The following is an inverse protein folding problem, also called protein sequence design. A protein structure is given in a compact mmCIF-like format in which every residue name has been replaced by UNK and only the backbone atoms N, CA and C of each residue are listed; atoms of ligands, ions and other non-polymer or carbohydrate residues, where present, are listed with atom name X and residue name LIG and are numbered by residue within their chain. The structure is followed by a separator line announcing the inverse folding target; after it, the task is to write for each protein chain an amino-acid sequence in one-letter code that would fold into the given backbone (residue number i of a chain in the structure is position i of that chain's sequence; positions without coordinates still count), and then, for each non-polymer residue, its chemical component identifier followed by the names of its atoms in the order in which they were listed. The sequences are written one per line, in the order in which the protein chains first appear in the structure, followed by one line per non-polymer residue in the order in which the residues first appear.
data_IF_490523938752
#
_entry.id   IF_490523938752
#
_cell.length_a   1.000
_cell.length_b   1.000
_cell.length_c   1.000
_cell.angle_alpha   90.00
_cell.angle_beta   90.00
_cell.angle_gamma   90.00
#
_symmetry.space_group_name_H-M   'P 1'
#
loop_
_entity.id
_entity.type
_entity.pdbx_description
1 polymer ?
#
# COMPACT_ATOMS: atom_id res chain seq x y z
N UNK A 1 16.36 10.60 0.78
CA UNK A 1 16.94 9.41 0.59
C UNK A 1 16.45 8.19 0.81
N UNK A 2 17.00 7.86 2.18
CA UNK A 2 16.56 6.28 3.05
C UNK A 2 15.41 5.79 2.61
N UNK A 3 14.35 6.36 2.72
CA UNK A 3 12.85 6.06 2.49
C UNK A 3 12.55 5.82 0.68
N UNK A 4 13.15 6.66 0.36
CA UNK A 4 13.15 6.69 -1.15
C UNK A 4 14.08 5.24 -1.31
N UNK A 5 15.01 4.92 -0.81
CA UNK A 5 16.02 3.66 -1.25
C UNK A 5 14.71 2.82 -0.52
N UNK A 6 15.03 2.22 0.45
CA UNK A 6 14.01 1.29 0.92
C UNK A 6 12.31 1.01 0.40
N UNK A 7 11.81 1.53 0.05
CA UNK A 7 11.05 2.10 -0.70
C UNK A 7 10.94 1.19 -2.14
N UNK A 8 12.28 1.57 -2.92
CA UNK A 8 12.34 0.99 -4.02
C UNK A 8 12.73 -0.27 -4.41
N UNK A 9 13.81 -0.85 -3.38
CA UNK A 9 14.11 -1.73 -2.41
C UNK A 9 13.00 -3.09 -2.94
N UNK A 10 12.02 -2.44 -1.30
CA UNK A 10 11.14 -3.33 -1.36
C UNK A 10 10.41 -3.50 -2.67
N UNK A 11 10.06 -2.43 -3.56
CA UNK A 11 8.98 -2.55 -4.85
C UNK A 11 9.96 -3.36 -6.14
N UNK A 12 10.99 -3.86 -5.93
CA UNK A 12 12.11 -4.42 -6.89
C UNK A 12 11.86 -5.40 -6.22
N UNK A 13 12.06 -6.18 -5.13
CA UNK A 13 11.35 -7.52 -4.40
C UNK A 13 10.33 -8.46 -4.72
N UNK A 14 9.23 -6.87 -4.85
CA UNK A 14 7.93 -7.45 -4.91
C UNK A 14 7.53 -7.66 -6.58
N UNK A 15 8.31 -7.24 -7.27
CA UNK A 15 7.96 -7.28 -9.00
C UNK A 15 9.15 -8.33 -9.24
N UNK A 16 9.78 -8.61 -8.35
CA UNK A 16 10.72 -10.29 -8.61
C UNK A 16 10.19 -10.98 -8.29
N UNK A 17 8.94 -11.21 -7.12
CA UNK A 17 8.13 -12.16 -6.72
C UNK A 17 7.31 -12.72 -7.32
N UNK A 18 6.56 -11.40 -7.58
CA UNK A 18 4.83 -11.37 -8.38
C UNK A 18 4.94 -11.63 -9.86
N UNK A 19 5.97 -11.10 -10.52
CA UNK A 19 5.86 -10.74 -11.50
C UNK A 19 7.40 -11.53 -12.61
N UNK A 20 7.93 -12.21 -12.21
CA UNK A 20 9.20 -12.94 -12.29
C UNK A 20 10.00 -11.89 -13.22
N UNK A 21 10.24 -10.35 -12.75
CA UNK A 21 10.88 -9.23 -13.11
C UNK A 21 12.31 -9.39 -12.16
N UNK A 22 13.83 -9.61 -12.91
CA UNK A 22 14.77 -9.67 -12.16
C UNK A 22 15.38 -8.39 -11.74
N UNK A 23 15.66 -7.91 -10.36
CA UNK A 23 16.21 -6.88 -10.09
C UNK A 23 17.28 -6.33 -10.36
N UNK A 24 17.51 -5.11 -11.02
CA UNK A 24 18.88 -4.41 -11.58
C UNK A 24 18.76 -3.04 -10.91
N UNK A 25 20.51 -3.82 -9.78
CA UNK A 25 20.76 -2.96 -8.87
C UNK A 25 21.08 -1.55 -9.29
N UNK A 26 21.66 -1.12 -10.71
CA UNK A 26 21.86 0.39 -10.87
C UNK A 26 20.85 1.10 -11.18
N UNK A 27 19.92 0.42 -11.66
CA UNK A 27 18.64 1.62 -11.92
C UNK A 27 17.80 1.62 -10.90
N UNK A 28 17.97 0.58 -10.05
CA UNK A 28 17.44 0.58 -8.36
C UNK A 28 17.55 2.10 -8.03
N UNK A 29 18.95 2.33 -7.87
CA UNK A 29 19.72 3.63 -7.54
C UNK A 29 19.20 4.95 -7.93
N UNK A 30 19.11 4.80 -10.01
CA UNK A 30 18.81 6.29 -10.48
C UNK A 30 17.12 6.58 -10.24
N UNK A 31 16.77 5.46 -9.96
CA UNK A 31 14.79 5.17 -9.58
C UNK A 31 15.09 5.98 -8.17
N UNK A 32 15.57 5.41 -7.27
CA UNK A 32 15.61 5.92 -5.76
C UNK A 32 15.59 7.63 -5.98
N UNK A 33 16.74 8.03 -6.48
CA UNK A 33 17.29 9.61 -6.57
C UNK A 33 16.17 10.06 -7.49
N UNK A 34 15.65 9.71 -8.32
CA UNK A 34 14.66 10.36 -9.05
C UNK A 34 13.50 10.43 -8.51
N UNK A 35 12.79 9.57 -7.84
CA UNK A 35 11.72 9.51 -6.71
C UNK A 35 11.67 10.72 -5.52
N UNK A 36 13.35 10.94 -4.92
CA UNK A 36 13.66 11.93 -4.42
C UNK A 36 13.85 13.52 -4.57
N UNK A 37 13.85 13.87 -5.66
CA UNK A 37 14.07 14.67 -6.51
C UNK A 37 12.91 15.47 -6.95
N UNK A 38 12.22 14.16 -7.26
CA UNK A 38 10.16 14.42 -7.85
C UNK A 38 9.29 14.43 -6.33
N UNK A 39 9.99 13.87 -5.56
CA UNK A 39 9.50 14.26 -4.24
C UNK A 39 9.55 15.94 -3.45
N UNK A 40 10.72 15.98 -3.77
CA UNK A 40 10.84 17.05 -3.33
C UNK A 40 10.43 18.20 -4.36
N UNK A 41 10.50 18.57 -5.29
CA UNK A 41 9.99 19.05 -6.71
C UNK A 41 8.38 19.38 -6.17
N UNK A 42 7.61 18.29 -6.05
CA UNK A 42 6.35 18.18 -5.40
C UNK A 42 5.77 18.72 -4.42
N UNK A 43 6.44 18.48 -3.03
CA UNK A 43 6.19 19.20 -1.44
C UNK A 43 6.20 20.98 -2.24
N UNK A 44 7.07 21.30 -2.71
CA UNK A 44 6.96 22.84 -2.91
C UNK A 44 6.17 23.49 -3.49
N UNK A 45 4.87 24.10 -2.42
CA UNK A 45 4.21 24.50 -2.99
C UNK A 45 2.54 24.02 -3.54
N UNK A 46 1.24 23.58 -2.70
CA UNK A 46 0.20 24.52 -2.72
C UNK A 46 -0.80 24.31 -1.88
N UNK A 47 -1.50 24.94 -0.80
CA UNK A 47 -2.70 24.99 -0.19
C UNK A 47 -2.71 24.66 1.21
N UNK A 48 -3.21 25.72 2.09
CA UNK A 48 -3.18 25.13 3.53
C UNK A 48 -3.15 23.30 4.23
N UNK A 49 -2.40 23.04 4.89
CA UNK A 49 -2.75 22.13 5.49
C UNK A 49 -4.47 22.44 6.15
N UNK A 50 -5.08 21.52 5.68
CA UNK A 50 -6.63 21.46 6.43
C UNK A 50 -6.23 21.15 8.42
N UNK A 51 -6.92 22.09 8.95
CA UNK A 51 -6.70 21.66 10.20
C UNK A 51 -7.09 20.14 10.11
N UNK A 52 -6.14 19.26 10.38
CA UNK A 52 -6.35 18.07 11.06
C UNK A 52 -6.94 18.02 11.84
N UNK A 53 -8.40 17.09 11.75
CA UNK A 53 -9.61 17.08 13.07
C UNK A 53 -8.82 16.29 14.37
N UNK A 54 -8.22 16.55 15.14
CA UNK A 54 -7.26 16.19 16.15
C UNK A 54 -8.10 15.06 16.97
N UNK A 55 -9.44 14.41 16.34
CA UNK A 55 -9.95 13.53 16.98
C UNK A 55 -10.68 12.52 15.71
N UNK A 56 -9.59 12.72 14.89
CA UNK A 56 -9.38 11.73 13.74
C UNK A 56 -7.77 11.09 14.35
N UNK A 57 -7.87 9.63 14.54
CA UNK A 57 -6.61 8.66 15.02
C UNK A 57 -6.37 8.79 13.27
N UNK A 58 -4.88 9.80 13.56
CA UNK A 58 -3.67 9.93 11.98
C UNK A 58 -3.01 8.43 11.93
N UNK A 59 -3.23 8.20 12.85
CA UNK A 59 -1.91 6.93 12.97
C UNK A 59 -3.09 5.41 13.22
N UNK A 60 -3.09 4.12 12.94
CA UNK A 60 -3.24 2.87 12.66
C UNK A 60 -3.76 2.51 14.50
N UNK A 61 -5.04 2.24 14.99
CA UNK A 61 -4.77 1.79 16.28
C UNK A 61 -5.38 0.24 16.66
N UNK A 62 -4.55 -0.36 17.08
CA UNK A 62 -5.33 -0.91 17.62
C UNK A 62 -6.84 -1.73 17.87
N UNK A 63 -7.11 -2.97 17.55
CA UNK A 63 -8.21 -3.32 17.99
C UNK A 63 -8.68 -3.81 19.76
N UNK A 64 -9.75 -3.57 20.55
CA UNK A 64 -9.97 -3.75 22.02
C UNK A 64 -9.66 -5.41 21.98
N UNK A 65 -9.14 -5.44 23.49
CA UNK A 65 -8.65 -7.08 23.42
C UNK A 65 -9.72 -7.86 23.61
N UNK A 66 -10.05 -9.08 22.84
CA UNK A 66 -10.67 -10.26 22.72
C UNK A 66 -11.36 -10.25 20.82
N UNK A 67 -11.08 -8.65 20.17
CA UNK A 67 -11.60 -8.19 19.07
C UNK A 67 -10.21 -8.63 18.46
N UNK A 68 -10.72 -8.24 16.56
CA UNK A 68 -9.49 -8.84 15.70
C UNK A 68 -9.70 -7.19 14.66
N UNK A 69 -9.06 -7.29 14.30
CA UNK A 69 -9.22 -5.91 12.90
C UNK A 69 -8.58 -6.75 11.72
N UNK A 70 -9.79 -6.52 10.68
CA UNK A 70 -10.02 -6.50 9.38
C UNK A 70 -9.28 -5.63 8.69
N UNK A 71 -8.24 -5.79 7.56
CA UNK A 71 -7.83 -5.42 6.83
C UNK A 71 -7.87 -5.68 5.64
N UNK A 72 -9.06 -4.73 4.59
CA UNK A 72 -8.94 -5.50 3.14
C UNK A 72 -8.23 -4.31 2.52
N UNK A 73 -8.23 -4.71 0.96
CA UNK A 73 -6.99 -4.41 0.35
C UNK A 73 -7.91 -5.28 -1.43
N UNK A 74 -7.93 -4.29 -2.15
CA UNK A 74 -8.68 -4.76 -3.58
C UNK A 74 -7.68 -4.38 -4.80
N UNK A 75 -7.59 -5.20 -5.86
CA UNK A 75 -7.10 -5.12 -6.83
C UNK A 75 -7.68 -5.04 -8.05
N UNK A 76 -7.64 -4.10 -9.04
CA UNK A 76 -8.58 -4.16 -9.88
C UNK A 76 -7.81 -4.32 -11.67
N UNK A 77 -7.85 -4.63 -12.63
CA UNK A 77 -7.74 -4.41 -13.97
C UNK A 77 -8.30 -4.03 -14.95
N UNK A 78 -8.46 -2.60 -15.34
CA UNK A 78 -8.92 -2.42 -16.50
C UNK A 78 -8.97 -3.09 -17.59
N UNK A 79 -10.38 -3.94 -18.20
CA UNK A 79 -10.52 -4.98 -19.20
C UNK A 79 -10.81 -6.42 -18.69
N UNK A 80 -10.52 -6.52 -17.40
CA UNK A 80 -11.06 -7.50 -16.59
C UNK A 80 -11.99 -7.49 -15.90
N UNK A 81 -12.52 -8.39 -15.81
CA UNK A 81 -14.05 -8.63 -15.10
C UNK A 81 -14.08 -9.28 -13.79
N UNK A 82 -12.71 -9.47 -13.42
CA UNK A 82 -12.33 -10.02 -12.21
C UNK A 82 -11.73 -8.87 -10.95
N UNK A 83 -11.72 -9.07 -9.86
CA UNK A 83 -10.76 -8.26 -8.99
C UNK A 83 -10.18 -9.02 -7.99
N UNK A 84 -8.90 -9.13 -7.63
CA UNK A 84 -8.53 -10.28 -6.44
C UNK A 84 -8.69 -9.15 -5.10
N UNK A 85 -9.48 -9.36 -4.15
CA UNK A 85 -9.20 -9.15 -2.85
C UNK A 85 -8.35 -9.47 -1.81
N UNK A 86 -7.71 -9.11 -0.97
CA UNK A 86 -6.61 -9.34 0.10
C UNK A 86 -7.33 -9.14 1.53
N UNK A 87 -7.05 -10.21 2.12
CA UNK A 87 -7.70 -9.69 3.77
C UNK A 87 -7.01 -9.92 4.68
N UNK A 88 -6.59 -9.64 5.53
CA UNK A 88 -5.38 -9.94 6.50
C UNK A 88 -5.98 -9.53 8.12
N UNK A 89 -6.08 -10.58 9.23
CA UNK A 89 -7.06 -10.35 10.36
C UNK A 89 -5.57 -9.77 10.99
N UNK A 90 -5.98 -8.56 12.39
CA UNK A 90 -4.54 -8.33 13.74
C UNK A 90 -5.39 -8.83 14.31
N UNK A 91 -4.62 -9.27 15.14
CA UNK A 91 -4.77 -9.07 16.85
C UNK A 91 -4.94 -7.57 17.78
N UNK A 92 -5.45 -7.71 18.66
CA UNK A 92 -4.91 -6.06 19.81
C UNK A 92 -3.33 -5.56 19.53
N UNK A 93 -2.46 -7.15 19.80
CA UNK A 93 -1.02 -6.49 19.49
C UNK A 93 -0.86 -6.50 18.45
N UNK A 94 -1.30 -6.04 17.33
CA UNK A 94 -1.18 -6.04 15.57
C UNK A 94 -0.50 -7.32 14.79
N UNK A 95 -1.03 -8.50 15.60
CA UNK A 95 -0.23 -9.60 14.64
C UNK A 95 -0.80 -9.96 13.89
N UNK A 96 -0.38 -10.37 12.92
CA UNK A 96 -1.75 -11.31 11.69
C UNK A 96 -1.25 -12.58 12.44
N UNK A 97 -2.93 -12.62 12.72
CA UNK A 97 -3.41 -14.39 13.11
C UNK A 97 -4.56 -14.87 12.23
N UNK A 98 -4.44 -14.36 10.83
CA UNK A 98 -5.11 -15.04 9.74
C UNK A 98 -5.20 -13.90 8.66
N UNK A 99 -5.23 -14.46 7.31
CA UNK A 99 -5.12 -13.98 6.21
C UNK A 99 -5.67 -14.38 4.70
N UNK A 100 -6.37 -14.26 3.88
CA UNK A 100 -7.07 -14.86 2.51
C UNK A 100 -7.23 -13.88 1.75
N UNK A 101 -7.44 -14.61 0.72
CA UNK A 101 -7.22 -14.07 -0.60
C UNK A 101 -8.58 -14.16 -1.27
N UNK A 102 -9.36 -14.00 -2.10
CA UNK A 102 -10.51 -14.38 -3.10
C UNK A 102 -10.86 -13.36 -4.05
N UNK A 103 -10.88 -13.78 -5.45
CA UNK A 103 -11.49 -13.76 -6.53
C UNK A 103 -13.06 -13.29 -6.25
N UNK A 104 -13.02 -11.79 -6.95
CA UNK A 104 -14.66 -11.14 -7.12
C UNK A 104 -14.89 -11.10 -8.62
N UNK A 105 -16.25 -10.91 -8.75
CA UNK A 105 -16.38 -10.16 -9.93
C UNK A 105 -16.55 -8.63 -9.89
N UNK A 106 -15.58 -8.34 -10.57
CA UNK A 106 -15.68 -6.42 -10.51
C UNK A 106 -15.66 -6.10 -12.04
N UNK A 107 -16.32 -4.64 -11.99
CA UNK A 107 -15.99 -3.91 -13.66
C UNK A 107 -15.77 -2.64 -13.28
N UNK A 108 -14.85 -2.64 -12.00
CA UNK A 108 -14.57 -1.17 -11.58
C UNK A 108 -13.98 -1.52 -10.10
N UNK A 109 -12.51 -0.57 -10.25
CA UNK A 109 -11.86 -0.30 -8.99
C UNK A 109 -12.75 0.03 -7.62
N UNK A 110 -13.54 1.16 -7.79
CA UNK A 110 -14.02 1.42 -6.66
C UNK A 110 -15.07 0.21 -6.23
N UNK A 111 -15.68 -0.52 -7.28
CA UNK A 111 -16.95 -1.37 -6.95
C UNK A 111 -16.24 -3.12 -6.15
N UNK A 112 -14.29 -2.87 -6.43
CA UNK A 112 -13.80 -3.74 -5.94
C UNK A 112 -13.72 -3.57 -4.47
N UNK A 113 -13.66 -2.24 -3.94
CA UNK A 113 -13.25 -1.50 -2.55
C UNK A 113 -14.65 -1.46 -2.05
N UNK A 114 -15.76 -2.05 -2.08
CA UNK A 114 -17.06 -1.91 -1.61
C UNK A 114 -17.60 -3.30 -1.12
#
# INVERSE_FOLDING_TARGET
MVAAVLWTIWKSHNDFIFRAKPPDPRSLVDIAHAQTKNFSRWQRKEGSKKPINPNKPVKWMSPEGGSVKLNVDCSWMQGECFSSIARILRDSNGRVVNGFVLEVRASSSLQSEA
#
